data_IF_903195239049
#
_entry.id   IF_903195239049
#
_cell.length_a   1.000
_cell.length_b   1.000
_cell.length_c   1.000
_cell.angle_alpha   90.00
_cell.angle_beta   90.00
_cell.angle_gamma   90.00
#
_symmetry.space_group_name_H-M   'P 1'
#
loop_
_entity.id
_entity.type
_entity.pdbx_description
1 polymer ?
#
# COMPACT_ATOMS: atom_id res chain seq x y z
N UNK A 1 -7.54 -1.98 54.66
CA UNK A 1 -7.54 -2.78 53.23
C UNK A 1 -6.18 -2.48 52.33
N UNK A 2 -4.70 -2.53 52.10
CA UNK A 2 -4.14 -2.34 51.39
C UNK A 2 -4.73 -2.57 49.99
N UNK A 3 -4.65 -1.64 49.27
CA UNK A 3 -4.31 -2.51 47.98
C UNK A 3 -2.88 -1.54 47.32
N UNK A 4 -1.60 -1.88 47.26
CA UNK A 4 -0.69 -1.76 47.13
C UNK A 4 -0.80 -2.33 45.43
N UNK A 5 -1.24 -1.65 44.40
CA UNK A 5 -0.55 -2.09 43.02
C UNK A 5 -0.84 -1.32 42.00
N UNK A 6 -0.39 0.09 42.04
CA UNK A 6 -0.10 0.70 40.95
C UNK A 6 1.25 0.34 39.51
N UNK A 7 2.26 -0.71 40.54
CA UNK A 7 2.96 -1.06 39.36
C UNK A 7 2.02 -2.30 38.76
N UNK A 8 1.15 -2.90 39.43
CA UNK A 8 0.47 -4.14 38.58
C UNK A 8 -0.17 -3.31 37.39
N UNK A 9 -0.71 -2.14 37.71
CA UNK A 9 -1.55 -1.76 36.40
C UNK A 9 -0.76 -0.55 35.94
N UNK A 10 0.68 -0.59 36.03
CA UNK A 10 1.43 0.38 34.77
C UNK A 10 2.03 -0.96 34.12
N UNK A 11 2.12 -1.60 34.69
CA UNK A 11 2.93 -3.44 33.81
C UNK A 11 1.43 -3.67 33.07
N UNK A 12 0.31 -3.67 33.49
CA UNK A 12 -0.44 -3.58 32.34
C UNK A 12 -0.98 -3.21 31.23
N UNK A 13 -1.02 -1.66 31.42
CA UNK A 13 -0.74 -0.75 30.30
C UNK A 13 0.39 -0.45 29.87
N UNK A 14 1.94 -1.32 30.18
CA UNK A 14 2.72 -1.52 29.09
C UNK A 14 2.54 -2.55 28.13
N UNK A 15 1.71 -3.79 28.83
CA UNK A 15 1.51 -5.06 28.17
C UNK A 15 0.07 -4.80 27.36
N UNK A 16 -0.70 -3.80 27.40
CA UNK A 16 -1.97 -3.57 26.64
C UNK A 16 -1.22 -2.27 25.30
N UNK A 17 -0.04 -1.77 25.62
CA UNK A 17 0.52 -0.99 24.92
C UNK A 17 0.99 -1.25 23.94
N UNK A 18 1.49 -2.50 23.79
CA UNK A 18 2.17 -3.01 22.90
C UNK A 18 1.41 -4.00 21.68
N UNK A 19 0.10 -4.28 22.20
CA UNK A 19 -0.73 -4.83 21.42
C UNK A 19 -1.23 -4.04 20.30
N UNK A 20 -1.40 -2.56 20.62
CA UNK A 20 -1.64 -1.62 19.99
C UNK A 20 -1.24 -0.89 18.12
N UNK A 21 -0.43 -1.75 17.78
CA UNK A 21 0.46 -1.69 16.92
C UNK A 21 -0.67 -2.23 15.86
N UNK A 22 -2.16 -2.27 15.85
CA UNK A 22 -2.66 -3.03 14.72
C UNK A 22 -3.00 -1.41 13.40
N UNK A 23 -1.59 -1.38 12.86
CA UNK A 23 -1.34 -0.34 11.87
C UNK A 23 -2.22 -1.30 10.47
N UNK A 24 -3.50 -1.49 10.67
CA UNK A 24 -4.22 -0.91 9.05
C UNK A 24 -3.52 -0.84 7.69
N UNK A 25 -2.05 -1.44 7.32
CA UNK A 25 -1.27 -0.54 6.61
C UNK A 25 -1.68 -0.33 5.55
N UNK A 26 -1.87 1.19 5.30
CA UNK A 26 -2.60 1.44 3.91
C UNK A 26 -1.22 2.34 3.33
N UNK A 27 -1.24 1.56 2.35
CA UNK A 27 0.11 2.35 1.47
C UNK A 27 -0.54 3.47 0.70
N UNK A 28 -0.13 4.62 0.41
CA UNK A 28 -0.26 5.96 -0.22
C UNK A 28 0.83 6.09 -1.04
N UNK A 29 0.76 6.47 -2.35
CA UNK A 29 1.35 6.64 -3.33
C UNK A 29 0.95 8.24 -4.09
N UNK A 30 1.78 8.90 -5.20
CA UNK A 30 1.19 9.74 -5.43
C UNK A 30 1.84 9.63 -7.18
N UNK A 31 1.18 9.72 -8.05
CA UNK A 31 1.50 9.31 -9.43
C UNK A 31 1.43 10.73 -10.79
N UNK A 32 2.25 11.35 -11.39
CA UNK A 32 1.41 12.04 -12.72
C UNK A 32 0.42 11.19 -13.52
N UNK A 33 -0.27 12.38 -14.00
CA UNK A 33 -0.63 11.54 -15.17
C UNK A 33 -0.08 11.06 -16.41
N UNK A 34 1.18 11.91 -17.02
CA UNK A 34 1.75 11.60 -18.04
C UNK A 34 2.78 10.60 -17.87
N UNK A 35 2.75 9.59 -17.32
CA UNK A 35 3.57 8.46 -16.80
C UNK A 35 3.21 7.60 -18.04
N UNK A 36 4.89 7.32 -18.77
CA UNK A 36 4.89 5.93 -19.22
C UNK A 36 4.50 4.75 -19.14
N UNK A 37 4.41 4.27 -19.64
CA UNK A 37 4.41 2.33 -19.55
C UNK A 37 6.02 2.17 -18.82
N UNK A 38 5.67 1.85 -17.59
CA UNK A 38 6.84 1.31 -16.73
C UNK A 38 7.23 2.09 -15.92
N UNK A 39 6.84 2.86 -15.85
CA UNK A 39 7.51 4.47 -14.70
C UNK A 39 7.12 4.01 -13.24
N UNK A 40 7.81 4.06 -12.51
CA UNK A 40 7.97 3.95 -11.28
C UNK A 40 7.43 4.84 -10.20
N UNK A 41 6.55 4.00 -9.96
CA UNK A 41 5.37 4.78 -8.82
C UNK A 41 6.02 4.67 -7.08
N UNK A 42 6.13 3.56 -6.99
CA UNK A 42 6.33 3.32 -5.24
C UNK A 42 7.08 2.38 -5.26
N UNK A 43 7.95 2.16 -4.06
CA UNK A 43 8.56 1.32 -3.32
C UNK A 43 7.95 0.24 -2.61
N UNK A 44 7.31 -1.29 -2.90
CA UNK A 44 6.16 -1.95 -2.51
C UNK A 44 6.89 -2.93 -1.75
N UNK A 45 7.84 -3.61 -2.12
CA UNK A 45 9.30 -4.18 -1.18
C UNK A 45 9.43 -3.78 0.06
N UNK A 46 9.53 -2.11 0.07
CA UNK A 46 10.05 -1.74 1.17
C UNK A 46 9.11 -1.39 2.38
N UNK A 47 7.61 -0.81 1.87
CA UNK A 47 6.33 -1.07 2.21
C UNK A 47 5.99 -2.21 3.53
N UNK A 48 6.06 -3.33 2.48
CA UNK A 48 5.45 -4.63 3.00
C UNK A 48 6.87 -5.28 3.99
N UNK A 49 7.98 -4.72 3.89
CA UNK A 49 9.45 -5.09 4.42
C UNK A 49 9.78 -6.28 4.07
N UNK A 50 10.00 -6.15 2.86
CA UNK A 50 10.47 -7.42 1.83
C UNK A 50 11.73 -6.77 1.28
N UNK A 51 12.72 -7.88 0.87
CA UNK A 51 13.13 -7.94 -0.17
C UNK A 51 12.79 -7.71 -1.64
N UNK A 52 13.31 -7.30 -3.21
CA UNK A 52 12.39 -7.03 -4.25
C UNK A 52 12.50 -8.18 -4.66
N UNK A 53 13.60 -9.65 -4.89
CA UNK A 53 13.03 -11.25 -4.64
C UNK A 53 12.05 -11.62 -4.02
N UNK A 54 12.07 -11.47 -2.73
CA UNK A 54 10.80 -11.71 -1.78
C UNK A 54 9.78 -12.09 -2.13
N UNK A 55 9.35 -11.22 -3.23
CA UNK A 55 8.13 -10.35 -3.63
C UNK A 55 7.42 -11.86 -4.32
N UNK A 56 8.07 -12.41 -5.23
CA UNK A 56 7.84 -13.50 -5.94
C UNK A 56 8.07 -14.63 -5.29
N UNK A 57 8.77 -14.55 -4.66
CA UNK A 57 8.59 -15.64 -2.93
C UNK A 57 7.78 -16.09 -2.51
N UNK A 58 7.19 -14.88 -2.15
CA UNK A 58 6.16 -14.88 -1.23
C UNK A 58 4.60 -14.45 -1.50
N UNK A 59 4.92 -14.89 -3.18
CA UNK A 59 3.15 -14.82 -3.93
C UNK A 59 2.78 -13.01 -4.05
N UNK A 60 3.72 -12.23 -3.60
CA UNK A 60 3.17 -11.00 -3.72
C UNK A 60 2.15 -10.37 -5.05
N UNK A 61 0.89 -10.23 -4.94
CA UNK A 61 0.32 -10.03 -6.40
C UNK A 61 -0.58 -9.16 -5.74
N UNK A 62 -0.69 -7.99 -7.32
CA UNK A 62 -2.25 -7.27 -6.97
C UNK A 62 -3.43 -7.85 -7.36
N UNK A 63 -4.57 -7.06 -6.66
CA UNK A 63 -5.97 -7.44 -6.27
C UNK A 63 -6.80 -6.28 -6.70
N UNK A 64 -6.91 -6.37 -7.53
CA UNK A 64 -8.09 -5.09 -8.22
C UNK A 64 -9.38 -5.93 -8.50
N UNK A 65 -10.17 -5.16 -7.97
CA UNK A 65 -12.01 -5.31 -8.30
C UNK A 65 -12.34 -5.30 -9.84
N UNK A 66 -11.54 -4.45 -10.27
CA UNK A 66 -12.25 -3.95 -11.68
C UNK A 66 -11.01 -4.67 -13.19
N UNK A 67 -11.93 -3.78 -14.44
CA UNK A 67 -11.50 -5.15 -15.43
C UNK A 67 -9.56 -4.14 -15.78
N UNK A 68 -9.32 -3.06 -15.58
CA UNK A 68 -8.40 -2.61 -16.54
C UNK A 68 -7.22 -2.32 -15.03
N UNK A 69 -6.09 -2.76 -14.95
CA UNK A 69 -4.96 -3.07 -13.95
C UNK A 69 -4.03 -2.01 -14.88
N UNK A 70 -4.55 -0.60 -14.30
CA UNK A 70 -3.20 0.89 -14.57
C UNK A 70 -2.13 0.46 -13.87
N UNK A 71 -1.90 -0.37 -13.07
CA UNK A 71 -0.58 -0.60 -12.10
C UNK A 71 0.07 -2.01 -11.99
N UNK A 72 1.35 -2.54 -12.10
CA UNK A 72 1.75 -3.87 -12.05
C UNK A 72 2.82 -3.76 -11.08
N UNK A 73 3.23 -4.75 -10.50
CA UNK A 73 4.71 -5.43 -9.76
C UNK A 73 5.80 -5.63 -10.91
N UNK A 74 6.80 -4.34 -10.37
CA UNK A 74 8.12 -5.68 -11.09
C UNK A 74 8.93 -6.10 -10.11
N UNK A 75 8.99 -7.58 -10.58
CA UNK A 75 9.81 -8.71 -9.67
C UNK A 75 11.25 -8.33 -9.73
N UNK A 76 11.67 -7.71 -10.47
CA UNK A 76 13.17 -6.87 -10.29
C UNK A 76 13.66 -6.26 -9.20
N UNK A 77 12.65 -4.99 -9.18
CA UNK A 77 12.94 -3.86 -8.48
C UNK A 77 12.22 -3.78 -7.06
N UNK A 78 11.32 -4.96 -7.11
CA UNK A 78 10.65 -4.87 -5.94
C UNK A 78 9.53 -3.54 -5.97
N UNK A 79 9.39 -2.66 -6.99
CA UNK A 79 8.65 -1.65 -6.86
C UNK A 79 7.56 -1.65 -7.98
N UNK A 80 5.97 -0.61 -7.43
CA UNK A 80 4.96 -0.59 -8.31
C UNK A 80 5.25 -0.23 -9.54
N UNK A 81 5.06 -0.26 -10.79
CA UNK A 81 5.06 0.34 -11.91
C UNK A 81 3.47 0.79 -12.29
N UNK A 82 3.95 1.65 -13.79
CA UNK A 82 2.75 1.63 -14.43
C UNK A 82 2.52 0.14 -15.20
N UNK A 83 1.13 -0.37 -15.69
CA UNK A 83 1.17 -0.78 -16.56
C UNK A 83 0.64 -0.56 -18.03
N UNK A 84 -0.05 0.77 -17.79
CA UNK A 84 -0.24 1.61 -18.98
C UNK A 84 0.25 2.84 -19.32
N UNK A 85 -0.18 3.40 -19.92
CA UNK A 85 0.10 4.99 -19.68
C UNK A 85 -1.32 5.45 -18.87
N UNK A 86 -1.19 6.54 -18.20
CA UNK A 86 -2.08 7.22 -16.71
C UNK A 86 -2.64 7.97 -17.93
N UNK A 87 -4.09 7.97 -17.42
CA UNK A 87 -4.63 9.27 -18.48
C UNK A 87 -6.04 9.34 -17.80
N UNK A 88 -6.09 10.48 -16.83
CA UNK A 88 -7.03 11.45 -15.40
C UNK A 88 -8.05 11.23 -16.03
N UNK A 89 -8.45 11.87 -17.53
CA UNK A 89 -9.78 11.34 -17.86
C UNK A 89 -10.93 10.19 -17.96
N UNK A 90 -9.59 9.57 -18.33
CA UNK A 90 -10.04 7.52 -18.71
C UNK A 90 -10.41 7.00 -17.27
N UNK A 91 -9.57 7.48 -15.96
CA UNK A 91 -9.51 7.19 -14.53
C UNK A 91 -10.90 7.62 -13.41
N UNK A 92 -10.80 9.25 -14.29
CA UNK A 92 -11.27 10.16 -13.03
C UNK A 92 -12.00 11.05 -14.13
N UNK A 93 -12.38 11.40 -14.86
CA UNK A 93 -12.99 12.21 -15.63
C UNK A 93 -12.74 13.65 -15.23
N UNK A 94 -13.83 14.53 -14.48
CA UNK A 94 -13.30 15.82 -13.88
C UNK A 94 -13.50 15.40 -12.57
N UNK A 95 -13.22 14.67 -11.46
CA UNK A 95 -12.88 14.74 -10.10
C UNK A 95 -11.62 15.65 -9.78
N UNK A 96 -11.85 16.25 -8.86
CA UNK A 96 -10.77 17.25 -8.46
C UNK A 96 -9.70 16.69 -7.99
N UNK A 97 -9.98 15.48 -7.31
CA UNK A 97 -8.91 14.02 -5.86
C UNK A 97 -9.52 12.92 -6.59
N UNK A 98 -8.30 13.31 -8.11
CA UNK A 98 -7.98 11.41 -8.57
C UNK A 98 -7.59 10.22 -8.08
N UNK A 99 -8.50 9.52 -7.27
CA UNK A 99 -7.90 8.56 -5.93
C UNK A 99 -7.88 7.17 -6.92
N UNK A 100 -7.08 6.01 -6.99
CA UNK A 100 -7.12 4.87 -7.46
C UNK A 100 -7.14 4.01 -6.45
N UNK A 101 -7.46 2.81 -6.04
CA UNK A 101 -7.58 2.04 -5.18
C UNK A 101 -7.58 0.81 -5.45
N UNK A 102 -6.65 0.00 -5.10
CA UNK A 102 -6.89 -1.76 -5.31
C UNK A 102 -5.90 -2.15 -3.88
N UNK A 103 -6.17 -3.37 -3.95
CA UNK A 103 -5.20 -4.27 -2.90
C UNK A 103 -3.85 -5.01 -3.46
N UNK A 104 -3.27 -5.29 -2.62
CA UNK A 104 -2.02 -6.15 -2.65
C UNK A 104 -2.48 -7.62 -2.11
N UNK A 105 -2.14 -9.02 -1.90
CA UNK A 105 -2.04 -9.85 -1.54
C UNK A 105 -1.28 -10.23 -1.39
N UNK A 106 -0.50 -10.43 0.04
CA UNK A 106 0.83 -11.50 0.23
C UNK A 106 0.46 -12.72 0.49
N UNK A 107 0.32 -13.73 -0.63
CA UNK A 107 -0.44 -15.17 -0.37
C UNK A 107 0.42 -16.51 0.89
N UNK A 108 2.14 -16.07 1.24
CA UNK A 108 2.57 -16.41 2.11
C UNK A 108 2.03 -16.33 3.65
N UNK A 109 1.49 -14.74 4.00
CA UNK A 109 0.92 -14.56 5.25
C UNK A 109 -0.78 -14.40 5.06
N UNK A 110 -1.39 -14.96 3.98
CA UNK A 110 -2.52 -14.86 3.64
C UNK A 110 -3.20 -12.69 4.27
N UNK A 111 -2.16 -12.15 3.94
CA UNK A 111 -2.48 -10.40 4.26
C UNK A 111 -2.70 -9.40 3.08
N UNK A 112 -4.23 -8.69 3.51
CA UNK A 112 -4.21 -7.78 2.34
C UNK A 112 -3.93 -6.17 2.90
N UNK A 113 -3.49 -5.76 1.75
CA UNK A 113 -2.92 -4.49 1.92
C UNK A 113 -3.66 -3.22 1.09
N UNK A 114 -4.25 -2.80 1.70
CA UNK A 114 -4.83 -1.73 0.95
C UNK A 114 -3.88 -0.38 -0.19
N UNK A 115 -3.95 -0.12 -0.82
CA UNK A 115 -2.99 0.46 -1.98
C UNK A 115 -3.97 1.70 -2.23
N UNK A 116 -3.50 2.99 -2.53
CA UNK A 116 -4.28 4.29 -2.60
C UNK A 116 -3.52 4.80 -3.23
N UNK A 117 -3.69 5.59 -4.59
CA UNK A 117 -2.63 5.93 -5.68
C UNK A 117 -3.66 7.29 -5.69
N UNK A 118 -2.72 8.54 -5.76
CA UNK A 118 -3.05 9.90 -6.34
C UNK A 118 -2.88 9.91 -7.33
N UNK A 119 -3.55 10.40 -8.52
CA UNK A 119 -3.23 10.97 -9.68
C UNK A 119 -3.16 12.51 -9.67
N UNK A 120 -2.04 12.78 -9.73
CA UNK A 120 -2.16 14.43 -9.92
C UNK A 120 -1.85 14.66 -11.63
N UNK A 121 -2.89 16.01 -11.42
CA UNK A 121 -2.68 16.87 -12.78
C UNK A 121 -1.57 17.60 -12.91
N UNK A 122 -0.39 17.38 -13.97
CA UNK A 122 0.37 18.24 -14.19
C UNK A 122 0.48 19.78 -13.79
N UNK A 123 -0.62 20.20 -14.10
CA UNK A 123 -1.17 21.89 -13.95
C UNK A 123 -1.58 22.38 -12.73
N UNK A 124 -2.10 21.38 -11.60
CA UNK A 124 -2.16 21.77 -10.11
C UNK A 124 -0.64 22.25 -9.47
#
# INVERSE_FOLDING_TARGET
LSFRNGRGLALLCALLGTLCETGSGQIRYSVSEEQDKGSFVGNIAKDLGLKPRELAERGVRIVSRGRTQFFSLNPRSGSLVTAERIDREELCAQIPLCLVKFNILVEDKLKIFEVEIEIKDIND
#
